data_IF_546485600139
#
_entry.id   IF_546485600139
#
_cell.length_a   1.000
_cell.length_b   1.000
_cell.length_c   1.000
_cell.angle_alpha   90.00
_cell.angle_beta   90.00
_cell.angle_gamma   90.00
#
_symmetry.space_group_name_H-M   'P 1'
#
loop_
_entity.id
_entity.type
_entity.pdbx_description
1 polymer ?
#
# COMPACT_ATOMS: atom_id res chain seq x y z
N UNK A 1 66.85 -50.46 -69.97
CA UNK A 1 65.83 -49.32 -70.78
C UNK A 1 64.08 -49.92 -69.88
N UNK A 2 63.79 -50.80 -69.89
CA UNK A 2 62.72 -51.41 -69.60
C UNK A 2 62.07 -51.13 -68.53
N UNK A 3 62.58 -51.75 -67.23
CA UNK A 3 62.73 -51.52 -66.07
C UNK A 3 62.82 -49.91 -65.24
N UNK A 4 63.38 -48.76 -66.02
CA UNK A 4 63.12 -47.60 -65.50
C UNK A 4 62.05 -47.26 -65.78
N UNK A 5 61.45 -47.48 -67.23
CA UNK A 5 60.27 -46.90 -68.19
C UNK A 5 58.76 -47.48 -67.14
N UNK A 6 59.14 -48.81 -66.77
CA UNK A 6 57.83 -49.25 -65.59
C UNK A 6 57.52 -48.59 -64.35
N UNK A 7 59.14 -48.55 -64.14
CA UNK A 7 59.01 -47.65 -62.33
C UNK A 7 58.99 -46.12 -62.76
N UNK A 8 59.10 -45.75 -63.47
CA UNK A 8 58.64 -44.09 -63.59
C UNK A 8 56.97 -43.81 -64.13
N UNK A 9 56.28 -44.81 -64.61
CA UNK A 9 54.71 -44.60 -64.98
C UNK A 9 54.31 -45.54 -63.78
N UNK A 10 54.62 -46.66 -62.66
CA UNK A 10 54.04 -46.84 -61.50
C UNK A 10 54.16 -45.20 -60.44
N UNK A 11 55.73 -44.67 -60.77
CA UNK A 11 55.48 -43.51 -60.07
C UNK A 11 54.38 -42.63 -60.52
N UNK A 12 54.27 -42.32 -61.89
CA UNK A 12 53.49 -40.97 -62.31
C UNK A 12 51.86 -41.41 -61.86
N UNK A 13 51.80 -42.66 -61.90
CA UNK A 13 50.59 -43.18 -61.33
C UNK A 13 49.84 -43.21 -59.82
N UNK A 14 51.22 -43.24 -58.96
CA UNK A 14 50.73 -42.90 -57.58
C UNK A 14 50.87 -41.51 -57.07
N UNK A 15 51.63 -40.73 -57.55
CA UNK A 15 51.28 -39.51 -57.76
C UNK A 15 50.26 -38.57 -58.01
N UNK A 16 49.58 -38.92 -59.14
CA UNK A 16 48.30 -39.10 -59.77
C UNK A 16 47.01 -39.11 -58.98
N UNK A 17 47.40 -40.43 -58.76
CA UNK A 17 46.36 -40.65 -57.54
C UNK A 17 46.43 -40.11 -56.35
N UNK A 18 47.55 -39.49 -55.88
CA UNK A 18 47.87 -38.94 -54.49
C UNK A 18 47.12 -37.46 -54.80
N UNK A 19 47.31 -36.46 -55.79
CA UNK A 19 47.11 -35.34 -55.78
C UNK A 19 45.12 -35.75 -56.30
N UNK A 20 44.62 -36.84 -56.70
CA UNK A 20 43.47 -37.11 -57.00
C UNK A 20 42.55 -36.79 -55.32
N UNK A 21 42.88 -38.27 -55.19
CA UNK A 21 42.49 -37.65 -53.26
C UNK A 21 42.84 -36.65 -52.56
N UNK A 22 43.97 -36.00 -52.42
CA UNK A 22 43.71 -34.84 -52.04
C UNK A 22 42.74 -33.44 -52.52
N UNK A 23 42.20 -33.64 -54.01
CA UNK A 23 41.21 -32.57 -54.49
C UNK A 23 39.98 -32.91 -53.77
N UNK A 24 39.70 -34.27 -53.77
CA UNK A 24 38.43 -35.02 -53.26
C UNK A 24 38.56 -34.20 -51.76
N UNK A 25 39.02 -34.61 -50.79
CA UNK A 25 38.93 -34.64 -50.05
C UNK A 25 38.93 -32.83 -49.39
N UNK A 26 40.08 -32.15 -50.10
CA UNK A 26 39.74 -30.86 -49.84
C UNK A 26 38.86 -30.17 -50.94
N UNK A 27 37.42 -31.04 -51.20
CA UNK A 27 36.22 -30.41 -52.01
C UNK A 27 35.39 -31.04 -50.99
N UNK A 28 35.62 -31.96 -50.18
CA UNK A 28 34.32 -32.35 -49.19
C UNK A 28 34.51 -31.80 -47.76
N UNK A 29 35.58 -31.16 -47.61
CA UNK A 29 36.37 -30.60 -46.46
C UNK A 29 35.74 -29.18 -46.68
N UNK A 30 35.66 -28.60 -47.72
CA UNK A 30 34.95 -27.49 -48.52
C UNK A 30 33.02 -27.24 -48.03
N UNK A 31 33.05 -28.52 -48.54
CA UNK A 31 31.49 -28.77 -48.51
C UNK A 31 31.03 -29.11 -46.97
N UNK A 32 31.78 -29.69 -46.50
CA UNK A 32 31.18 -29.79 -45.01
C UNK A 32 31.80 -28.60 -43.96
N UNK A 33 32.58 -28.00 -44.50
CA UNK A 33 32.78 -26.67 -43.65
C UNK A 33 31.28 -25.48 -43.85
N UNK A 34 30.86 -25.38 -45.40
CA UNK A 34 30.07 -24.84 -45.88
C UNK A 34 28.58 -24.74 -45.31
N UNK A 35 28.61 -26.63 -45.13
CA UNK A 35 27.19 -26.74 -44.89
C UNK A 35 26.94 -26.60 -43.32
N UNK A 36 28.05 -26.94 -42.34
CA UNK A 36 28.20 -26.68 -40.63
C UNK A 36 28.44 -25.21 -40.96
N UNK A 37 28.28 -24.47 -41.45
CA UNK A 37 28.80 -22.60 -40.75
C UNK A 37 27.54 -22.05 -41.24
N UNK A 38 26.18 -22.43 -42.70
CA UNK A 38 25.24 -22.01 -42.64
C UNK A 38 24.07 -22.79 -41.62
N UNK A 39 24.60 -24.20 -41.20
CA UNK A 39 23.68 -24.60 -40.18
C UNK A 39 23.86 -23.49 -38.67
N UNK A 40 24.98 -23.36 -39.23
CA UNK A 40 25.32 -22.02 -37.67
C UNK A 40 24.61 -21.36 -37.36
N UNK A 41 24.63 -19.88 -38.79
CA UNK A 41 24.02 -19.20 -38.89
C UNK A 41 22.85 -19.36 -38.79
N UNK A 42 21.75 -20.25 -39.15
CA UNK A 42 20.75 -20.41 -39.04
C UNK A 42 20.26 -20.41 -37.84
N UNK A 43 20.66 -21.51 -37.24
CA UNK A 43 20.71 -21.70 -35.63
C UNK A 43 20.72 -20.42 -34.63
N UNK A 44 21.76 -19.60 -35.20
CA UNK A 44 22.03 -18.54 -34.63
C UNK A 44 21.16 -17.25 -34.82
N UNK A 45 20.03 -17.57 -35.99
CA UNK A 45 19.23 -16.69 -36.45
C UNK A 45 17.96 -17.28 -35.53
N UNK A 46 17.86 -18.11 -35.72
CA UNK A 46 16.69 -18.75 -34.50
C UNK A 46 16.72 -18.81 -33.24
N UNK A 47 17.84 -18.16 -32.45
CA UNK A 47 18.08 -18.64 -31.17
C UNK A 47 17.95 -16.70 -30.67
N UNK A 48 18.39 -15.54 -31.92
CA UNK A 48 18.04 -14.76 -32.07
C UNK A 48 16.88 -13.99 -31.83
N UNK A 49 15.45 -14.95 -32.67
CA UNK A 49 14.49 -14.58 -32.96
C UNK A 49 13.52 -14.93 -31.35
N UNK A 50 14.12 -15.99 -31.41
CA UNK A 50 12.95 -16.26 -30.16
C UNK A 50 13.36 -15.53 -29.04
N UNK A 51 14.62 -14.87 -29.01
CA UNK A 51 15.01 -14.12 -27.25
C UNK A 51 14.37 -12.81 -27.82
N UNK A 52 14.39 -12.36 -28.87
CA UNK A 52 13.62 -10.82 -29.18
C UNK A 52 12.29 -11.24 -28.87
N UNK A 53 11.35 -12.30 -29.30
CA UNK A 53 10.14 -12.78 -29.53
C UNK A 53 9.98 -12.90 -27.90
N UNK A 54 10.96 -13.39 -26.80
CA UNK A 54 10.52 -13.41 -25.56
C UNK A 54 10.45 -11.79 -24.93
N UNK A 55 11.59 -11.23 -25.54
CA UNK A 55 11.54 -9.74 -24.78
C UNK A 55 10.46 -9.33 -24.64
N UNK A 56 9.74 -9.40 -26.26
CA UNK A 56 8.60 -8.65 -26.55
C UNK A 56 7.08 -8.91 -25.61
N UNK A 57 7.21 -10.47 -25.53
CA UNK A 57 6.51 -11.04 -25.14
C UNK A 57 6.39 -10.46 -23.13
N UNK A 58 7.68 -10.35 -22.77
CA UNK A 58 8.11 -9.76 -21.49
C UNK A 58 7.59 -8.44 -21.25
N UNK A 59 8.14 -7.54 -22.24
CA UNK A 59 7.56 -6.26 -22.39
C UNK A 59 5.85 -6.11 -21.77
N UNK A 60 5.56 -6.39 -22.99
CA UNK A 60 3.69 -6.73 -23.42
C UNK A 60 3.25 -7.29 -21.56
N UNK A 61 3.77 -8.18 -21.10
CA UNK A 61 3.57 -8.47 -19.80
C UNK A 61 3.70 -7.72 -18.73
N UNK A 62 4.60 -7.07 -18.39
CA UNK A 62 5.08 -6.03 -17.62
C UNK A 62 4.20 -4.56 -17.56
N UNK A 63 3.71 -4.50 -19.09
CA UNK A 63 3.05 -3.27 -19.26
C UNK A 63 1.50 -3.12 -19.16
N UNK A 64 1.07 -4.62 -19.08
CA UNK A 64 -0.51 -4.96 -18.91
C UNK A 64 -0.34 -4.85 -17.31
N UNK A 65 0.43 -5.26 -16.96
CA UNK A 65 0.73 -5.63 -15.44
C UNK A 65 0.90 -4.33 -14.42
N UNK A 66 1.27 -3.84 -15.30
CA UNK A 66 1.41 -2.07 -14.73
C UNK A 66 0.13 -1.19 -14.98
N UNK A 67 -0.42 -1.50 -15.80
CA UNK A 67 -1.90 -0.38 -16.35
C UNK A 67 -2.88 -1.29 -15.49
N UNK A 68 -2.40 -2.37 -15.04
CA UNK A 68 -3.20 -2.64 -14.06
C UNK A 68 -3.18 -2.70 -12.76
N UNK A 69 -2.04 -2.19 -12.03
CA UNK A 69 -1.74 -1.54 -11.27
C UNK A 69 -2.06 -0.48 -10.80
N UNK A 70 -1.78 0.71 -11.93
CA UNK A 70 -2.07 2.13 -11.75
C UNK A 70 -3.54 1.99 -11.83
N UNK A 71 -4.49 0.95 -12.53
CA UNK A 71 -5.97 1.78 -12.58
C UNK A 71 -6.44 0.92 -11.27
N UNK A 72 -5.61 -0.07 -10.62
CA UNK A 72 -6.22 -0.11 -9.02
C UNK A 72 -6.04 0.78 -8.07
N UNK A 73 -4.81 1.39 -8.15
CA UNK A 73 -4.25 2.55 -7.57
C UNK A 73 -5.13 3.43 -7.75
N UNK A 74 -5.92 4.06 -8.86
CA UNK A 74 -6.51 5.26 -9.50
C UNK A 74 -8.00 4.68 -8.80
N UNK A 75 -8.42 3.40 -8.47
CA UNK A 75 -9.31 3.19 -8.18
C UNK A 75 -9.36 3.63 -6.50
N UNK A 76 -9.00 2.80 -5.86
CA UNK A 76 -8.07 3.17 -4.52
C UNK A 76 -8.32 4.59 -3.63
N UNK A 77 -7.55 5.52 -4.47
CA UNK A 77 -7.46 6.87 -4.49
C UNK A 77 -8.93 7.55 -4.72
N UNK A 78 -9.70 7.53 -5.58
CA UNK A 78 -10.96 7.98 -5.79
C UNK A 78 -11.78 7.25 -4.46
N UNK A 79 -11.62 5.81 -4.21
CA UNK A 79 -12.26 5.32 -3.04
C UNK A 79 -11.95 6.20 -1.93
N UNK A 80 -10.66 6.26 -1.37
CA UNK A 80 -10.06 7.04 -0.32
C UNK A 80 -10.45 8.79 -0.29
N UNK A 81 -10.39 9.39 -1.50
CA UNK A 81 -10.75 11.01 -1.89
C UNK A 81 -12.53 11.16 -1.33
N UNK A 82 -13.71 10.16 -2.25
CA UNK A 82 -14.77 9.97 -1.50
C UNK A 82 -14.98 9.99 -0.14
N UNK A 83 -14.20 8.85 0.16
CA UNK A 83 -14.66 8.15 1.84
C UNK A 83 -13.96 9.91 2.50
N UNK A 84 -12.77 10.95 2.34
CA UNK A 84 -12.85 11.76 3.22
C UNK A 84 -13.38 12.49 2.75
N UNK A 85 -13.81 12.93 1.37
CA UNK A 85 -15.17 14.23 1.62
C UNK A 85 -16.19 13.84 2.43
N UNK A 86 -16.99 12.34 2.44
CA UNK A 86 -18.02 12.21 2.83
C UNK A 86 -17.99 12.39 5.01
N UNK A 87 -16.62 12.02 4.84
CA UNK A 87 -15.95 12.38 6.48
C UNK A 87 -16.13 13.72 6.98
N UNK A 88 -15.55 14.64 5.89
CA UNK A 88 -15.66 16.23 6.13
C UNK A 88 -16.80 16.40 5.99
N UNK A 89 -17.62 16.12 5.35
CA UNK A 89 -19.28 16.89 5.04
C UNK A 89 -19.98 16.48 6.68
N UNK A 90 -19.98 14.78 6.98
CA UNK A 90 -20.26 14.38 8.00
C UNK A 90 -19.64 14.90 9.44
N UNK A 91 -18.53 15.47 9.56
CA UNK A 91 -18.19 16.07 10.54
C UNK A 91 -18.54 17.74 10.82
N UNK A 92 -19.11 18.19 9.62
CA UNK A 92 -19.52 19.96 9.51
C UNK A 92 -21.07 19.99 9.91
N UNK A 93 -21.82 18.93 9.31
CA UNK A 93 -23.14 18.22 9.16
C UNK A 93 -23.45 18.44 11.28
N UNK A 94 -22.35 17.47 12.03
CA UNK A 94 -22.42 16.98 13.20
C UNK A 94 -22.31 18.71 14.04
N UNK A 95 -21.26 19.29 13.39
CA UNK A 95 -20.81 20.70 14.38
C UNK A 95 -22.14 21.77 13.95
N UNK A 96 -22.84 21.87 13.18
CA UNK A 96 -23.81 22.27 12.62
C UNK A 96 -25.44 22.83 13.53
N UNK A 97 -25.68 20.99 13.39
CA UNK A 97 -26.31 20.18 14.31
C UNK A 97 -26.14 20.08 15.75
N UNK A 98 -24.68 20.74 16.38
CA UNK A 98 -24.29 20.71 17.57
C UNK A 98 -25.03 22.45 18.08
N UNK A 99 -24.44 23.23 17.36
CA UNK A 99 -24.94 24.48 17.44
C UNK A 99 -26.31 24.51 17.61
N UNK A 100 -27.28 24.30 17.01
CA UNK A 100 -28.61 24.46 16.72
C UNK A 100 -29.40 23.49 17.67
N UNK A 101 -28.83 22.41 18.33
CA UNK A 101 -28.89 21.36 19.30
C UNK A 101 -28.93 22.07 20.44
N UNK A 102 -28.06 22.92 20.88
CA UNK A 102 -27.62 23.66 22.03
C UNK A 102 -28.98 24.91 22.06
N UNK A 103 -29.68 24.65 23.01
CA UNK A 103 -30.88 25.27 23.83
C UNK A 103 -30.75 25.78 24.66
N UNK A 104 -30.46 27.61 24.31
CA UNK A 104 -30.32 28.35 25.58
C UNK A 104 -31.36 28.50 26.78
N UNK A 105 -32.34 27.08 26.50
CA UNK A 105 -33.31 27.30 27.68
C UNK A 105 -33.92 26.68 27.61
N UNK A 106 -34.31 25.91 28.63
CA UNK A 106 -34.91 24.73 29.29
C UNK A 106 -36.39 24.47 30.24
N UNK A 107 -37.04 24.02 30.11
CA UNK A 107 -38.53 24.01 30.68
C UNK A 107 -38.43 22.94 32.01
N UNK A 108 -38.65 23.47 33.09
CA UNK A 108 -38.42 23.02 34.62
C UNK A 108 -39.81 22.08 34.58
N UNK A 109 -40.69 21.63 33.63
CA UNK A 109 -41.66 20.54 33.50
C UNK A 109 -42.65 20.87 32.62
N UNK A 110 -43.10 19.72 32.07
CA UNK A 110 -44.18 20.14 31.07
C UNK A 110 -45.41 21.26 31.14
N UNK A 111 -45.52 22.13 30.26
CA UNK A 111 -46.51 23.11 29.85
C UNK A 111 -45.95 24.49 31.17
N UNK A 112 -44.67 24.55 31.45
CA UNK A 112 -43.60 25.61 32.15
C UNK A 112 -43.20 26.80 31.16
N UNK A 113 -43.27 27.98 31.45
CA UNK A 113 -42.35 28.60 30.29
C UNK A 113 -41.01 28.00 30.09
N UNK A 114 -39.96 28.03 29.18
CA UNK A 114 -38.87 28.48 29.23
C UNK A 114 -38.41 29.10 29.64
N UNK A 115 -36.89 28.73 30.65
CA UNK A 115 -36.41 29.52 31.09
C UNK A 115 -34.64 29.65 30.74
N UNK A 116 -33.76 30.82 31.36
CA UNK A 116 -32.30 29.96 30.74
C UNK A 116 -31.28 28.87 31.12
N UNK A 117 -30.71 28.41 30.43
CA UNK A 117 -30.18 27.19 31.12
C UNK A 117 -29.42 27.90 32.09
N UNK A 118 -28.88 27.61 33.53
CA UNK A 118 -27.44 27.89 34.29
C UNK A 118 -26.29 27.34 33.40
N UNK A 119 -25.46 28.24 33.75
CA UNK A 119 -24.34 28.09 34.00
C UNK A 119 -23.81 26.91 34.57
N UNK A 120 -23.51 25.73 33.78
CA UNK A 120 -22.50 24.73 34.27
C UNK A 120 -21.19 24.64 34.29
N UNK A 121 -20.98 24.31 35.39
CA UNK A 121 -19.40 25.15 35.75
C UNK A 121 -18.56 23.22 35.91
N UNK A 122 -17.86 23.48 35.40
CA UNK A 122 -16.88 22.13 35.68
C UNK A 122 -15.72 22.34 35.67
N UNK A 123 -15.51 22.19 37.31
CA UNK A 123 -13.98 22.46 37.76
C UNK A 123 -13.21 21.92 37.44
N UNK A 124 -11.97 22.08 38.04
CA UNK A 124 -10.61 21.07 37.80
C UNK A 124 -10.29 20.12 38.02
N UNK A 125 -11.01 19.35 39.52
CA UNK A 125 -10.94 18.22 40.07
C UNK A 125 -11.75 17.05 39.35
N UNK A 126 -13.39 17.49 38.76
CA UNK A 126 -14.06 17.36 38.27
C UNK A 126 -13.19 16.79 36.53
N UNK A 127 -13.07 17.34 35.69
CA UNK A 127 -12.36 17.30 34.83
C UNK A 127 -10.84 16.09 34.69
N UNK A 128 -10.45 16.72 35.89
CA UNK A 128 -9.08 15.36 36.26
C UNK A 128 -9.76 14.14 36.25
N UNK A 129 -11.11 13.65 37.22
CA UNK A 129 -11.30 12.17 37.55
C UNK A 129 -12.37 11.67 36.16
N UNK A 130 -12.81 12.44 35.36
CA UNK A 130 -13.33 12.66 33.85
C UNK A 130 -12.05 11.90 32.75
N UNK A 131 -11.53 12.86 32.89
CA UNK A 131 -9.78 12.50 32.17
C UNK A 131 -9.32 10.86 32.52
N UNK A 132 -9.40 10.56 33.48
CA UNK A 132 -8.80 9.54 34.22
C UNK A 132 -10.03 8.11 34.57
N UNK A 133 -10.72 8.79 34.50
CA UNK A 133 -11.99 7.26 33.52
C UNK A 133 -12.02 7.14 32.69
N UNK A 134 -11.55 7.78 31.09
CA UNK A 134 -10.85 7.60 30.24
C UNK A 134 -9.97 6.74 29.55
N UNK A 135 -9.03 6.69 30.74
CA UNK A 135 -7.79 5.89 30.76
C UNK A 135 -6.68 7.01 30.61
N UNK A 136 -6.96 8.47 30.36
CA UNK A 136 -6.02 9.54 30.28
C UNK A 136 -5.29 9.43 31.83
N UNK A 137 -3.62 9.83 30.61
CA UNK A 137 -2.43 10.55 31.81
C UNK A 137 -2.93 11.74 32.71
N UNK A 138 -3.12 11.57 34.02
CA UNK A 138 -3.29 12.51 35.22
C UNK A 138 -2.07 14.05 34.79
N UNK A 139 -1.95 14.10 33.42
CA UNK A 139 -0.88 15.65 33.49
C UNK A 139 -2.63 15.85 32.83
N UNK A 140 -2.63 17.50 32.90
CA UNK A 140 -3.15 18.61 32.55
C UNK A 140 -2.32 18.89 30.84
N UNK A 141 -3.38 18.60 30.23
CA UNK A 141 -2.88 18.85 28.92
C UNK A 141 -2.45 20.23 28.81
N UNK A 142 -0.73 20.57 28.30
CA UNK A 142 -0.53 21.63 27.86
C UNK A 142 -0.83 22.94 27.04
N UNK A 143 -1.31 23.81 27.42
CA UNK A 143 -1.41 25.34 26.17
C UNK A 143 -0.59 25.18 25.26
N UNK A 144 -0.76 25.68 24.01
CA UNK A 144 0.14 26.20 23.24
C UNK A 144 0.65 27.25 23.48
N UNK A 145 2.03 27.19 23.80
CA UNK A 145 2.78 28.07 24.68
C UNK A 145 3.49 27.99 25.34
N UNK A 146 2.93 27.07 26.41
CA UNK A 146 3.65 26.32 27.87
C UNK A 146 4.04 25.16 27.40
N UNK A 147 5.61 25.24 28.02
CA UNK A 147 6.21 24.23 27.78
C UNK A 147 6.35 22.73 28.90
N UNK A 148 5.73 22.87 29.91
CA UNK A 148 5.15 21.76 30.80
C UNK A 148 3.88 21.67 31.06
N UNK A 149 3.36 20.54 31.05
CA UNK A 149 1.35 19.85 31.52
C UNK A 149 1.88 19.78 33.05
N UNK A 150 1.05 20.66 33.88
CA UNK A 150 1.39 20.92 34.89
C UNK A 150 -0.34 19.67 35.52
N UNK A 151 0.85 19.47 36.65
CA UNK A 151 -0.34 18.32 37.29
C UNK A 151 -1.19 18.65 37.21
N UNK A 152 -2.46 17.66 37.80
CA UNK A 152 -3.64 18.48 37.74
C UNK A 152 -3.36 18.66 39.36
N UNK A 153 -4.30 19.70 40.07
CA UNK A 153 -4.64 19.57 41.70
C UNK A 153 -4.84 17.75 41.97
N UNK A 154 -4.04 17.89 43.25
CA UNK A 154 -4.42 16.84 44.09
C UNK A 154 -6.04 16.91 44.56
N UNK A 155 -6.58 15.53 45.16
CA UNK A 155 -8.00 15.50 45.64
C UNK A 155 -8.07 16.34 47.10
N UNK A 156 -9.09 16.74 47.03
CA UNK A 156 -9.33 17.77 48.74
C UNK A 156 -8.63 18.75 48.26
N UNK A 157 -7.45 19.58 47.35
CA UNK A 157 -7.27 21.14 47.49
C UNK A 157 -7.87 22.01 46.98
N UNK A 158 -7.89 23.43 47.25
CA UNK A 158 -8.33 24.64 47.00
C UNK A 158 -8.85 24.72 45.22
N UNK A 159 -7.30 24.38 44.93
CA UNK A 159 -7.39 24.25 43.30
C UNK A 159 -7.88 23.50 42.50
N UNK A 160 -8.65 22.09 43.45
CA UNK A 160 -9.41 21.48 42.47
C UNK A 160 -11.00 22.09 42.25
N UNK A 161 -11.58 23.26 43.21
CA UNK A 161 -12.73 23.47 42.83
C UNK A 161 -12.47 24.56 42.14
N UNK A 162 -11.41 25.31 41.44
CA UNK A 162 -11.33 26.20 39.94
C UNK A 162 -12.02 25.99 38.70
N UNK A 163 -12.47 27.00 38.50
CA UNK A 163 -13.12 26.57 36.56
C UNK A 163 -12.46 25.84 35.56
N UNK A 164 -12.53 24.76 35.66
CA UNK A 164 -11.38 24.23 34.33
C UNK A 164 -11.77 24.99 33.03
N UNK A 165 -12.57 25.85 32.82
CA UNK A 165 -12.96 26.92 31.67
C UNK A 165 -13.32 25.89 30.46
N UNK A 166 -14.15 24.62 30.83
CA UNK A 166 -14.67 23.32 29.62
C UNK A 166 -15.92 23.81 29.46
N UNK A 167 -16.52 23.89 28.75
CA UNK A 167 -18.21 24.30 28.65
C UNK A 167 -18.57 22.32 27.89
N UNK A 168 -20.40 22.94 28.30
CA UNK A 168 -21.10 21.67 27.73
C UNK A 168 -20.44 21.22 26.37
N UNK A 169 -20.33 22.40 25.53
CA UNK A 169 -20.40 22.41 23.93
C UNK A 169 -18.83 21.03 23.80
N UNK A 170 -18.09 21.75 24.65
CA UNK A 170 -16.47 20.98 24.68
C UNK A 170 -16.94 19.23 25.10
N UNK A 171 -17.46 19.00 25.88
CA UNK A 171 -17.70 18.16 26.38
C UNK A 171 -18.51 16.69 25.20
N UNK A 172 -19.34 17.63 24.77
CA UNK A 172 -20.41 17.08 23.97
C UNK A 172 -19.59 16.71 22.26
N UNK A 173 -18.85 17.65 22.14
CA UNK A 173 -18.20 17.91 21.18
C UNK A 173 -17.05 16.85 21.72
N UNK A 174 -16.08 16.13 22.34
CA UNK A 174 -16.06 15.18 22.98
C UNK A 174 -16.47 13.97 22.59
N UNK A 175 -17.17 14.04 23.78
CA UNK A 175 -18.24 12.49 23.51
C UNK A 175 -18.14 12.07 22.15
N UNK A 176 -19.00 13.06 21.27
CA UNK A 176 -19.19 12.58 19.61
C UNK A 176 -18.02 11.83 18.85
N UNK A 177 -16.44 12.59 19.51
CA UNK A 177 -15.32 12.56 18.68
C UNK A 177 -15.10 11.26 19.30
N UNK A 178 -14.99 10.80 20.68
CA UNK A 178 -14.70 10.00 21.26
C UNK A 178 -15.63 8.73 20.69
N UNK A 179 -16.53 8.55 20.92
CA UNK A 179 -17.99 7.57 20.53
C UNK A 179 -17.65 6.97 18.86
N UNK A 180 -17.60 8.27 17.97
CA UNK A 180 -16.81 7.89 16.32
C UNK A 180 -15.87 7.25 16.46
N UNK A 181 -14.44 7.35 17.84
CA UNK A 181 -13.39 6.73 17.14
C UNK A 181 -13.25 4.69 18.23
N UNK A 182 -14.33 5.20 19.09
CA UNK A 182 -14.47 3.60 19.47
C UNK A 182 -15.39 2.86 18.57
N UNK A 183 -16.11 3.42 17.59
CA UNK A 183 -16.93 2.66 16.72
C UNK A 183 -16.27 2.01 15.46
N UNK A 184 -15.30 3.06 15.52
CA UNK A 184 -13.87 2.72 14.26
C UNK A 184 -12.92 1.68 14.65
N UNK A 185 -13.08 1.36 15.73
CA UNK A 185 -11.70 0.65 16.73
C UNK A 185 -12.37 -0.37 16.82
N UNK A 186 -13.72 -0.77 17.14
CA UNK A 186 -14.51 -2.19 16.67
C UNK A 186 -14.96 -2.43 15.73
N UNK A 187 -15.17 -1.53 14.64
CA UNK A 187 -14.87 -1.90 13.25
C UNK A 187 -13.81 -2.42 13.14
N UNK A 188 -12.77 -1.82 13.00
CA UNK A 188 -11.70 -2.08 12.61
C UNK A 188 -10.67 -3.67 13.34
N UNK A 189 -10.95 -3.96 14.60
CA UNK A 189 -11.14 -5.08 15.04
C UNK A 189 -12.21 -6.46 14.74
N UNK A 190 -12.88 -6.35 14.51
CA UNK A 190 -14.00 -7.43 14.04
C UNK A 190 -13.27 -7.57 13.10
N UNK A 191 -13.03 -6.78 12.32
CA UNK A 191 -12.47 -7.11 10.78
C UNK A 191 -11.31 -7.72 10.97
N UNK A 192 -10.10 -7.65 12.00
CA UNK A 192 -9.04 -8.52 11.91
C UNK A 192 -9.10 -10.01 12.22
N UNK A 193 -10.47 -9.88 13.64
CA UNK A 193 -10.95 -11.29 14.15
C UNK A 193 -11.34 -12.19 12.62
N UNK A 194 -12.30 -11.49 11.77
CA UNK A 194 -12.75 -12.04 10.79
C UNK A 194 -11.35 -12.85 9.57
N UNK A 195 -10.69 -11.98 9.66
CA UNK A 195 -9.45 -12.26 8.48
C UNK A 195 -8.90 -13.47 9.65
N UNK A 196 -8.30 -13.53 10.97
CA UNK A 196 -7.95 -14.38 11.54
C UNK A 196 -8.92 -15.67 12.21
N UNK A 197 -9.93 -15.61 12.15
CA UNK A 197 -10.72 -16.71 12.51
C UNK A 197 -11.47 -16.78 11.04
N UNK A 198 -11.06 -17.19 9.68
CA UNK A 198 -12.82 -17.56 9.22
C UNK A 198 -13.33 -18.26 8.91
N UNK A 199 -12.88 -19.39 9.99
CA UNK A 199 -14.01 -20.94 10.39
C UNK A 199 -14.98 -20.68 11.25
N UNK A 200 -14.47 -19.78 12.28
CA UNK A 200 -15.58 -20.05 13.25
C UNK A 200 -17.00 -19.28 12.94
N UNK A 201 -16.79 -18.54 11.96
CA UNK A 201 -18.22 -17.64 11.27
C UNK A 201 -18.88 -18.29 10.45
N UNK A 202 -19.01 -19.83 10.06
CA UNK A 202 -19.96 -20.56 9.55
C UNK A 202 -21.09 -20.68 10.39
N UNK A 203 -22.72 -20.31 9.58
CA UNK A 203 -23.60 -20.79 10.75
C UNK A 203 -23.99 -22.29 10.66
#
# INVERSE_FOLDING_TARGET
>A
MKTLLIALLAGAALLGGYHYLAVERQAAWQQGYGEAEARGEAKLETMRREHAEQLLAQANAYEVEQARKQRRAQMIEQSYLATRRKLQSRISDLEDALDEAYTDHYRTGPGKAPQPVPECVFTVGWLRDYNAALGGVRARAARAGQPDAAPWPAPGVAAEFDNSNVSQRDLLRHAQRYGRWCQANTKQLTALIEVLNPDEMQP
#
